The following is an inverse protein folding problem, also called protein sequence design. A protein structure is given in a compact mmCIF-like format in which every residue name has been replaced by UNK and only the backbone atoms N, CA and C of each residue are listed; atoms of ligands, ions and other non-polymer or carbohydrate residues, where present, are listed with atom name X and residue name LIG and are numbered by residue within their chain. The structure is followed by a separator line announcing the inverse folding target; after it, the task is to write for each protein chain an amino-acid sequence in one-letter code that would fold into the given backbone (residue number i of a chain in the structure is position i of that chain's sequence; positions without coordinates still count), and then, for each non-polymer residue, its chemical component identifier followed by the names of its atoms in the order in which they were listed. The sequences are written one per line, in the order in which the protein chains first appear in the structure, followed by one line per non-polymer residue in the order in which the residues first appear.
data_IF_326868468068
#
_entry.id   IF_326868468068
#
_cell.length_a   1.000
_cell.length_b   1.000
_cell.length_c   1.000
_cell.angle_alpha   90.00
_cell.angle_beta   90.00
_cell.angle_gamma   90.00
#
_symmetry.space_group_name_H-M   'P 1'
#
loop_
_entity.id
_entity.type
_entity.pdbx_description
1 polymer ?
#
# COMPACT_ATOMS: atom_id res chain seq x y z
N UNK A 1 26.59 3.76 6.38
CA UNK A 1 26.79 5.38 6.38
C UNK A 1 26.19 6.71 5.46
N UNK A 2 27.29 6.02 3.82
CA UNK A 2 26.74 7.01 3.12
C UNK A 2 25.18 7.36 2.53
N UNK A 3 24.27 6.30 2.64
CA UNK A 3 22.75 6.54 2.29
C UNK A 3 21.88 7.44 3.15
N UNK A 4 22.47 7.34 4.55
CA UNK A 4 22.08 8.21 6.01
C UNK A 4 22.29 9.74 5.56
N UNK A 5 23.35 9.77 4.69
CA UNK A 5 23.33 11.44 4.17
C UNK A 5 22.63 11.98 3.06
N UNK A 6 22.30 11.25 2.30
CA UNK A 6 21.91 11.15 1.05
C UNK A 6 19.88 11.39 1.83
N UNK A 7 19.69 10.79 2.55
CA UNK A 7 18.15 11.24 2.67
C UNK A 7 18.55 12.56 4.06
N UNK A 8 19.55 12.91 4.46
CA UNK A 8 19.31 14.06 5.34
C UNK A 8 19.69 15.45 4.74
N UNK A 9 18.69 15.94 4.19
CA UNK A 9 18.42 17.14 3.79
C UNK A 9 19.70 18.07 4.82
N UNK A 10 20.54 18.70 3.85
CA UNK A 10 21.49 20.17 4.67
C UNK A 10 20.51 20.92 4.71
N UNK A 11 19.71 21.11 6.50
CA UNK A 11 18.64 22.25 6.31
C UNK A 11 17.81 21.91 7.50
N UNK A 12 17.05 20.94 7.12
CA UNK A 12 16.09 19.94 7.52
C UNK A 12 16.10 20.11 9.50
N UNK A 13 15.67 20.77 10.15
CA UNK A 13 14.84 21.04 11.85
C UNK A 13 14.31 19.70 11.95
N UNK A 14 13.37 18.86 11.36
CA UNK A 14 12.89 17.80 11.50
C UNK A 14 13.38 16.61 12.45
N UNK A 15 13.01 16.12 13.06
CA UNK A 15 13.04 14.84 14.01
C UNK A 15 13.47 13.80 12.84
N UNK A 16 14.78 13.32 12.72
CA UNK A 16 14.74 12.14 11.26
C UNK A 16 13.69 11.12 11.94
N UNK A 17 12.92 10.55 11.21
CA UNK A 17 11.94 9.69 10.80
C UNK A 17 12.55 8.85 11.63
N UNK A 18 12.28 7.72 12.59
CA UNK A 18 12.86 6.80 13.32
C UNK A 18 13.02 5.65 12.64
N UNK A 19 13.92 5.50 12.08
CA UNK A 19 14.27 4.12 11.07
C UNK A 19 14.94 4.22 9.49
N UNK A 20 14.62 5.90 9.05
CA UNK A 20 14.41 5.88 7.11
C UNK A 20 15.80 5.44 7.36
N UNK A 21 16.70 5.59 7.81
CA UNK A 21 18.58 5.38 7.26
C UNK A 21 18.45 3.88 7.55
N UNK A 22 17.76 3.26 8.28
CA UNK A 22 17.98 1.41 8.18
C UNK A 22 16.75 0.84 7.11
N UNK A 23 15.65 1.53 7.20
CA UNK A 23 14.37 1.10 6.26
C UNK A 23 14.64 1.41 5.04
N UNK A 24 15.13 2.54 4.41
CA UNK A 24 14.69 2.88 3.03
C UNK A 24 14.99 2.14 2.34
N UNK A 25 15.48 0.93 2.43
CA UNK A 25 14.99 0.03 0.91
C UNK A 25 14.09 -0.81 0.60
N UNK A 26 13.22 -0.94 1.71
CA UNK A 26 11.90 -1.57 1.58
C UNK A 26 10.96 -0.42 0.70
N UNK A 27 11.04 0.75 0.75
CA UNK A 27 10.23 1.46 -0.34
C UNK A 27 10.72 1.25 -1.42
N UNK A 28 12.38 1.04 -1.39
CA UNK A 28 12.34 0.58 -3.13
C UNK A 28 12.32 -0.09 -3.63
N UNK A 29 11.99 -1.57 -2.71
CA UNK A 29 11.57 -2.45 -3.23
C UNK A 29 10.27 -2.61 -2.99
N UNK A 30 8.90 -1.75 -2.96
CA UNK A 30 7.97 -1.59 -2.73
C UNK A 30 7.31 -2.87 -1.32
N UNK A 31 8.02 -2.75 -0.84
CA UNK A 31 7.61 -4.29 0.68
C UNK A 31 7.56 -3.55 2.05
N UNK A 32 7.35 -1.94 1.95
CA UNK A 32 7.15 -1.52 2.94
C UNK A 32 5.59 -1.48 3.87
N UNK A 33 4.66 -2.04 3.40
CA UNK A 33 2.87 -2.27 3.05
C UNK A 33 2.98 -3.80 4.61
N UNK A 34 4.29 -4.54 4.08
CA UNK A 34 4.60 -6.12 5.02
C UNK A 34 5.19 -6.03 6.08
N UNK A 35 6.32 -4.85 6.17
CA UNK A 35 6.99 -4.90 7.49
C UNK A 35 7.30 -3.48 8.44
N UNK A 36 6.67 -2.25 7.93
CA UNK A 36 6.66 -1.33 8.18
C UNK A 36 5.37 -0.71 9.35
N UNK A 37 4.16 -0.75 8.22
CA UNK A 37 3.01 -0.94 9.17
C UNK A 37 2.96 -1.27 10.28
N UNK A 38 3.29 -2.72 10.82
CA UNK A 38 3.53 -2.98 12.15
C UNK A 38 4.34 -2.33 13.19
N UNK A 39 5.28 -1.74 12.75
CA UNK A 39 6.34 -0.76 13.71
C UNK A 39 6.13 0.41 14.15
N UNK A 40 5.61 1.26 12.94
CA UNK A 40 5.18 2.42 13.22
C UNK A 40 6.35 3.69 12.67
N UNK A 41 7.53 2.71 12.04
CA UNK A 41 8.91 3.18 11.69
C UNK A 41 9.01 3.38 9.97
N UNK A 42 8.01 3.18 9.24
CA UNK A 42 7.99 3.40 7.79
C UNK A 42 8.69 4.80 7.46
N UNK A 43 9.27 5.16 6.95
CA UNK A 43 9.88 6.41 5.90
C UNK A 43 9.12 6.85 4.91
N UNK A 44 8.49 7.75 4.71
CA UNK A 44 7.38 8.26 3.57
C UNK A 44 6.22 7.49 3.73
N UNK A 45 5.59 7.29 4.51
CA UNK A 45 4.46 6.75 4.61
C UNK A 45 3.34 6.96 3.62
N UNK A 46 3.51 7.80 2.38
CA UNK A 46 2.43 8.12 1.40
C UNK A 46 3.06 7.00 0.53
N UNK A 47 4.70 6.11 0.33
CA UNK A 47 4.51 4.95 -0.60
C UNK A 47 4.39 4.32 -0.33
N UNK A 48 3.13 3.47 0.51
CA UNK A 48 2.63 2.23 0.85
C UNK A 48 1.43 1.78 -0.40
N UNK A 49 0.81 3.18 -0.72
CA UNK A 49 -0.07 3.33 -2.12
C UNK A 49 0.73 3.03 -3.37
N UNK A 50 2.08 3.27 -3.19
CA UNK A 50 2.97 3.22 -4.52
C UNK A 50 3.02 1.71 -4.54
N UNK A 51 3.23 1.04 -3.15
CA UNK A 51 3.75 -0.52 -3.03
C UNK A 51 2.59 -1.46 -3.70
N UNK A 52 1.63 -0.75 -2.56
CA UNK A 52 0.35 -1.23 -2.93
C UNK A 52 0.19 -1.62 -4.95
N UNK A 53 0.19 -0.12 -5.87
CA UNK A 53 -0.21 -0.29 -6.88
C UNK A 53 1.20 -1.35 -7.90
N UNK A 54 2.32 -1.54 -7.47
CA UNK A 54 3.18 -2.59 -8.00
C UNK A 54 2.78 -4.07 -8.04
N UNK A 55 1.92 -3.79 -6.68
CA UNK A 55 1.73 -5.86 -6.62
C UNK A 55 0.53 -5.95 -7.10
N UNK A 56 -0.46 -5.01 -7.18
CA UNK A 56 -1.31 -5.12 -8.31
C UNK A 56 -0.79 -5.47 -9.27
N UNK A 57 -0.01 -4.38 -10.32
CA UNK A 57 0.52 -4.51 -11.23
C UNK A 57 0.94 -6.18 -11.79
N UNK A 58 1.73 -6.29 -10.80
CA UNK A 58 2.19 -7.97 -11.06
C UNK A 58 1.28 -8.81 -10.86
N UNK A 59 0.13 -8.95 -9.61
CA UNK A 59 -0.73 -9.70 -10.29
C UNK A 59 -2.04 -9.24 -11.08
N UNK A 60 -2.02 -8.55 -11.64
CA UNK A 60 -3.20 -8.49 -12.63
C UNK A 60 -2.28 -9.00 -14.10
N UNK A 61 -1.03 -9.31 -14.40
CA UNK A 61 -0.63 -9.70 -15.08
C UNK A 61 -1.20 -11.17 -15.42
N UNK A 62 -0.93 -12.27 -14.57
CA UNK A 62 -1.40 -14.26 -14.46
C UNK A 62 -2.82 -13.63 -14.64
N UNK A 63 -3.68 -12.95 -14.07
CA UNK A 63 -4.98 -12.67 -14.36
C UNK A 63 -5.53 -12.39 -15.45
N UNK A 64 -4.82 -11.50 -16.19
CA UNK A 64 -4.71 -10.80 -17.64
C UNK A 64 -4.75 -12.45 -18.70
N UNK A 65 -3.37 -13.18 -18.66
CA UNK A 65 -3.23 -14.08 -19.05
C UNK A 65 -4.12 -15.01 -18.72
N UNK A 66 -5.27 -15.80 -17.91
CA UNK A 66 -5.92 -16.80 -17.56
C UNK A 66 -7.24 -16.05 -18.59
N UNK A 67 -7.40 -14.86 -18.19
CA UNK A 67 -8.64 -14.31 -18.86
C UNK A 67 -8.58 -14.32 -20.38
N UNK A 68 -7.57 -14.22 -21.57
CA UNK A 68 -7.64 -15.03 -22.71
C UNK A 68 -7.28 -16.19 -22.91
N UNK A 69 -6.83 -16.79 -22.06
CA UNK A 69 -7.38 -18.47 -22.47
C UNK A 69 -8.56 -18.65 -21.55
N UNK A 70 -9.16 -18.74 -20.49
CA UNK A 70 -10.80 -19.21 -20.07
C UNK A 70 -11.31 -17.63 -20.03
N UNK A 71 -11.95 -16.74 -20.73
CA UNK A 71 -12.61 -16.08 -20.58
C UNK A 71 -13.70 -15.76 -19.04
N UNK A 72 -14.71 -17.23 -19.69
CA UNK A 72 -15.63 -17.01 -17.82
C UNK A 72 -14.54 -17.51 -16.99
N UNK A 73 -13.27 -17.86 -16.54
CA UNK A 73 -12.93 -17.56 -15.54
C UNK A 73 -12.34 -16.63 -15.25
N UNK A 74 -11.53 -15.54 -15.91
CA UNK A 74 -11.53 -14.85 -15.81
C UNK A 74 -12.57 -14.00 -15.33
N UNK A 75 -13.40 -13.45 -16.08
CA UNK A 75 -14.84 -12.69 -15.45
C UNK A 75 -14.91 -12.97 -14.13
N UNK A 76 -14.99 -14.52 -13.73
CA UNK A 76 -15.67 -14.62 -12.49
C UNK A 76 -14.65 -14.46 -11.47
N UNK A 77 -13.12 -14.34 -11.21
CA UNK A 77 -11.92 -13.94 -10.56
C UNK A 77 -12.33 -12.18 -10.30
N UNK A 78 -12.59 -11.50 -11.37
CA UNK A 78 -12.73 -10.25 -11.62
C UNK A 78 -13.69 -9.91 -10.67
N UNK A 79 -15.31 -10.16 -11.05
CA UNK A 79 -16.32 -10.50 -10.12
C UNK A 79 -15.71 -10.28 -8.59
N UNK A 80 -15.45 -11.59 -8.23
CA UNK A 80 -15.18 -11.83 -6.86
C UNK A 80 -14.24 -11.19 -6.17
N UNK A 81 -13.06 -10.43 -7.10
CA UNK A 81 -12.24 -9.41 -6.40
C UNK A 81 -12.48 -8.02 -6.09
N UNK A 82 -13.83 -7.70 -7.14
CA UNK A 82 -14.50 -6.21 -6.41
C UNK A 82 -15.61 -7.38 -5.48
N UNK A 83 -16.02 -7.41 -5.61
CA UNK A 83 -17.10 -7.70 -4.19
C UNK A 83 -16.22 -8.31 -3.25
N UNK A 84 -15.30 -8.58 -3.09
CA UNK A 84 -14.29 -8.99 -1.60
C UNK A 84 -13.78 -7.31 -1.53
N UNK A 85 -13.53 -6.63 -2.52
CA UNK A 85 -13.45 -5.00 -2.04
C UNK A 85 -14.20 -4.56 -1.12
N UNK A 86 -14.93 -4.36 -2.02
CA UNK A 86 -16.15 -3.90 -1.39
C UNK A 86 -16.80 -4.75 -0.25
N UNK A 87 -16.88 -5.50 0.08
CA UNK A 87 -16.89 -6.37 1.52
C UNK A 87 -15.89 -6.27 2.59
N UNK A 88 -14.37 -5.90 2.19
CA UNK A 88 -13.57 -5.89 3.04
C UNK A 88 -13.64 -4.40 3.84
N UNK A 89 -14.15 -3.57 2.56
CA UNK A 89 -13.74 -1.64 3.38
C UNK A 89 -14.99 -1.48 3.49
N UNK A 90 -16.28 -2.09 3.36
CA UNK A 90 -17.68 -2.48 4.36
C UNK A 90 -17.28 -2.95 5.95
N UNK A 91 -16.50 -3.87 5.81
CA UNK A 91 -16.05 -4.87 7.41
C UNK A 91 -15.61 -3.86 7.64
N UNK A 92 -14.32 -3.34 7.23
CA UNK A 92 -13.15 -2.23 8.09
C UNK A 92 -14.20 -0.95 8.26
N UNK A 93 -15.15 -0.70 7.66
CA UNK A 93 -16.08 0.44 8.35
C UNK A 93 -16.62 0.19 9.58
N UNK A 94 -17.33 -0.95 9.48
CA UNK A 94 -18.32 -1.15 10.24
C UNK A 94 -17.39 -1.61 11.70
N UNK A 95 -16.83 -2.32 11.30
CA UNK A 95 -15.70 -2.82 12.75
C UNK A 95 -15.02 -1.60 13.58
N UNK A 96 -14.66 -0.77 12.67
CA UNK A 96 -14.07 0.52 13.47
C UNK A 96 -14.69 1.67 13.52
N UNK A 97 -15.98 1.55 13.62
CA UNK A 97 -17.12 3.00 13.31
C UNK A 97 -16.88 4.04 12.97
N UNK A 98 -16.43 3.65 11.50
CA UNK A 98 -15.55 4.49 10.42
C UNK A 98 -16.67 5.37 10.21
N UNK A 99 -16.61 6.90 10.40
CA UNK A 99 -17.77 7.97 9.86
C UNK A 99 -17.74 7.63 8.01
N UNK A 100 -18.60 7.71 7.14
CA UNK A 100 -17.87 8.17 5.82
C UNK A 100 -17.49 9.76 6.05
N UNK A 101 -15.96 9.92 5.21
CA UNK A 101 -15.29 11.39 5.63
C UNK A 101 -16.03 12.24 4.88
N UNK A 102 -16.90 12.27 3.78
CA UNK A 102 -18.24 13.12 3.02
C UNK A 102 -18.78 13.78 3.69
N UNK A 103 -19.06 12.97 5.03
CA UNK A 103 -20.56 13.68 6.10
C UNK A 103 -19.78 14.44 7.36
N UNK A 104 -18.22 14.65 7.62
CA UNK A 104 -17.80 15.12 8.29
C UNK A 104 -16.90 16.71 8.09
N UNK A 105 -18.20 17.34 7.31
CA UNK A 105 -17.72 18.47 7.67
C UNK A 105 -18.58 19.36 8.55
N UNK A 106 -18.15 19.07 9.70
CA UNK A 106 -18.11 20.13 11.10
C UNK A 106 -17.28 21.06 10.85
#
# INVERSE_FOLDING_TARGET
MWVSLIIKNPGDNKTPEPGCAKNWWYNFLYINNFLDMATGKECMVWTWYLANDMQFFVISVPIIWITFRYFLVGMITQVVLLLASFGATIGLAIHYNLQPTMLSAG
#
